data_IF_988573809777
#
_entry.id   IF_988573809777
#
_cell.length_a   1.000
_cell.length_b   1.000
_cell.length_c   1.000
_cell.angle_alpha   90.00
_cell.angle_beta   90.00
_cell.angle_gamma   90.00
#
_symmetry.space_group_name_H-M   'P 1'
#
loop_
_entity.id
_entity.type
_entity.pdbx_description
1 polymer ?
#
# COMPACT_ATOMS: atom_id res chain seq x y z
N UNK A 1 -22.89 -5.82 -12.56
CA UNK A 1 -21.51 -7.10 -12.68
C UNK A 1 -20.75 -6.18 -11.59
N UNK A 2 -20.24 -6.96 -10.70
CA UNK A 2 -19.38 -6.62 -9.63
C UNK A 2 -18.39 -6.09 -9.95
N UNK A 3 -17.72 -4.95 -9.50
CA UNK A 3 -16.41 -4.22 -9.64
C UNK A 3 -14.95 -4.59 -8.77
N UNK A 4 -13.50 -4.76 -8.80
CA UNK A 4 -13.18 -4.86 -8.01
C UNK A 4 -11.67 -3.74 -8.52
N UNK A 5 -11.16 -2.93 -7.19
CA UNK A 5 -9.79 -2.12 -7.72
C UNK A 5 -8.83 -3.31 -6.85
N UNK A 6 -7.94 -3.74 -7.45
CA UNK A 6 -7.03 -4.51 -6.66
C UNK A 6 -5.83 -3.63 -6.26
N UNK A 7 -4.71 -3.98 -5.13
CA UNK A 7 -3.61 -3.38 -4.66
C UNK A 7 -2.86 -4.43 -4.93
N UNK A 8 -1.45 -4.24 -4.97
CA UNK A 8 -0.03 -4.68 -5.39
C UNK A 8 -0.16 -5.27 -4.07
N UNK A 9 -0.39 -5.34 -2.40
CA UNK A 9 -0.51 -5.80 -1.92
C UNK A 9 -0.66 -7.68 -1.63
N UNK A 10 -2.15 -7.56 -2.48
CA UNK A 10 -2.97 -8.80 -2.52
C UNK A 10 -1.95 -9.65 -2.71
N UNK A 11 -0.81 -9.49 -4.04
CA UNK A 11 -0.22 -10.59 -4.67
C UNK A 11 1.39 -10.64 -4.17
N UNK A 12 2.23 -9.75 -2.99
CA UNK A 12 3.01 -9.80 -2.69
C UNK A 12 3.02 -9.88 -0.92
N UNK A 13 2.70 -9.46 -0.65
CA UNK A 13 2.10 -10.00 1.07
C UNK A 13 1.83 -11.36 1.01
N UNK A 14 2.68 -12.02 1.56
CA UNK A 14 1.76 -13.47 1.91
C UNK A 14 1.48 -13.33 3.04
N UNK A 15 0.69 -12.61 3.43
CA UNK A 15 -0.49 -13.21 4.49
C UNK A 15 -0.84 -14.08 4.42
N UNK A 16 -0.70 -15.05 5.46
CA UNK A 16 -1.55 -16.24 5.93
C UNK A 16 -2.87 -16.18 5.67
N UNK A 17 -3.87 -16.44 4.94
CA UNK A 17 -5.05 -16.12 4.66
C UNK A 17 -5.87 -16.25 3.44
N UNK A 18 -5.14 -15.52 2.17
CA UNK A 18 -5.77 -15.51 0.70
C UNK A 18 -5.64 -17.18 0.12
N UNK A 19 -5.09 -17.93 0.69
CA UNK A 19 -4.47 -19.62 0.15
C UNK A 19 -4.63 -19.84 -1.17
N UNK A 20 -4.29 -18.73 -2.05
CA UNK A 20 -3.57 -18.29 -3.33
C UNK A 20 -2.25 -18.87 -3.88
N UNK A 21 -1.54 -19.06 -2.56
CA UNK A 21 -0.31 -19.72 -2.91
C UNK A 21 1.14 -19.98 -2.09
N UNK A 22 2.22 -20.51 -2.17
CA UNK A 22 3.59 -20.16 -1.58
C UNK A 22 4.07 -19.46 -2.10
N UNK A 23 4.16 -18.33 -3.46
CA UNK A 23 5.05 -18.40 -4.03
C UNK A 23 4.40 -17.26 -4.74
N UNK A 24 5.14 -15.62 -5.20
CA UNK A 24 4.74 -15.00 -6.03
C UNK A 24 4.05 -15.44 -7.65
N UNK A 25 5.02 -17.02 -8.17
CA UNK A 25 4.29 -16.92 -9.47
C UNK A 25 2.78 -17.81 -9.06
N UNK A 26 3.49 -18.86 -8.05
CA UNK A 26 1.85 -19.68 -7.79
C UNK A 26 0.96 -18.79 -7.39
N UNK A 27 0.92 -17.93 -6.59
CA UNK A 27 -0.09 -16.91 -6.54
C UNK A 27 -0.81 -16.17 -8.08
N UNK A 28 -0.10 -15.81 -8.86
CA UNK A 28 -0.46 -14.91 -9.76
C UNK A 28 -1.14 -16.06 -11.17
N UNK A 29 -0.99 -16.85 -10.96
CA UNK A 29 -1.56 -18.25 -11.68
C UNK A 29 -3.15 -18.33 -11.33
N UNK A 30 -3.03 -18.76 -10.05
CA UNK A 30 -4.13 -18.95 -9.28
C UNK A 30 -4.97 -17.76 -9.33
N UNK A 31 -4.59 -16.30 -9.47
CA UNK A 31 -5.53 -15.81 -9.66
C UNK A 31 -6.03 -15.63 -10.85
N UNK A 32 -4.93 -15.36 -11.68
CA UNK A 32 -5.34 -15.24 -13.44
C UNK A 32 -6.36 -16.15 -14.06
N UNK A 33 -6.48 -17.69 -12.77
CA UNK A 33 -7.65 -18.94 -13.26
C UNK A 33 -8.77 -18.58 -12.40
N UNK A 34 -8.55 -18.04 -11.08
CA UNK A 34 -9.94 -17.87 -10.66
C UNK A 34 -10.64 -16.43 -11.20
N UNK A 35 -9.41 -15.41 -11.65
CA UNK A 35 -10.35 -13.94 -12.07
C UNK A 35 -11.51 -14.51 -13.47
N UNK A 36 -10.53 -15.55 -14.34
CA UNK A 36 -11.23 -16.11 -15.51
C UNK A 36 -12.22 -16.73 -15.08
N UNK A 37 -12.50 -17.16 -14.04
CA UNK A 37 -13.48 -18.45 -14.18
C UNK A 37 -14.74 -17.23 -13.40
N UNK A 38 -14.11 -16.33 -12.93
CA UNK A 38 -15.62 -15.55 -12.22
C UNK A 38 -15.92 -14.40 -13.40
N UNK A 39 -14.74 -14.18 -14.38
CA UNK A 39 -15.81 -13.67 -15.68
C UNK A 39 -16.30 -14.32 -16.25
N UNK A 40 -16.58 -15.87 -16.62
CA UNK A 40 -17.35 -16.50 -17.26
C UNK A 40 -18.51 -17.03 -16.23
N UNK A 41 -18.32 -17.09 -15.29
CA UNK A 41 -19.94 -17.76 -14.57
C UNK A 41 -20.44 -16.25 -13.24
N UNK A 42 -19.77 -15.28 -13.41
CA UNK A 42 -20.86 -14.54 -12.63
C UNK A 42 -20.24 -12.71 -12.62
N UNK A 43 -19.86 -12.78 -13.92
CA UNK A 43 -19.49 -11.46 -14.78
C UNK A 43 -19.06 -10.63 -13.66
N UNK A 44 -17.27 -10.59 -13.55
CA UNK A 44 -16.77 -9.53 -12.45
C UNK A 44 -15.86 -8.81 -13.68
N UNK A 45 -15.45 -7.64 -12.96
CA UNK A 45 -14.72 -6.81 -13.48
C UNK A 45 -13.37 -6.52 -12.24
N UNK A 46 -12.16 -6.37 -13.10
CA UNK A 46 -11.08 -6.46 -11.95
C UNK A 46 -10.23 -5.30 -12.83
N UNK A 47 -9.94 -3.82 -11.88
CA UNK A 47 -9.40 -3.08 -12.23
C UNK A 47 -8.01 -2.45 -11.50
N UNK A 48 -7.01 -1.63 -12.08
CA UNK A 48 -5.88 -1.12 -11.50
C UNK A 48 -5.67 0.21 -12.00
N UNK A 49 -4.91 0.94 -11.47
CA UNK A 49 -4.53 2.28 -11.88
C UNK A 49 -3.35 1.59 -12.35
N UNK A 50 -2.58 2.93 -13.46
CA UNK A 50 -1.76 2.61 -14.03
C UNK A 50 -0.08 2.77 -12.83
N UNK A 51 -0.60 3.60 -11.88
CA UNK A 51 0.42 3.67 -10.68
C UNK A 51 0.93 2.19 -10.16
N UNK A 52 -0.40 1.46 -9.75
CA UNK A 52 -0.24 -0.03 -9.20
C UNK A 52 0.38 -0.94 -10.38
N UNK A 53 0.01 -0.83 -11.60
CA UNK A 53 0.72 -1.53 -12.44
C UNK A 53 2.07 -1.49 -12.87
N UNK A 54 2.47 0.10 -12.33
CA UNK A 54 3.78 -0.08 -12.40
C UNK A 54 4.70 -0.65 -11.27
N UNK A 55 3.82 -0.57 -10.38
CA UNK A 55 4.61 -1.35 -9.13
C UNK A 55 4.88 -2.66 -9.16
N UNK A 56 3.37 -3.30 -9.54
CA UNK A 56 3.59 -4.67 -9.66
C UNK A 56 4.46 -4.78 -10.56
N UNK A 57 4.93 -4.42 -12.30
CA UNK A 57 5.95 -4.44 -12.98
C UNK A 57 7.55 -4.10 -12.24
N UNK A 58 7.39 -3.83 -11.21
CA UNK A 58 8.89 -3.01 -10.61
C UNK A 58 9.11 -4.65 -9.55
N UNK A 59 8.39 -5.47 -9.26
CA UNK A 59 8.69 -6.20 -8.60
C UNK A 59 9.28 -7.67 -9.54
N UNK A 60 9.01 -7.51 -10.44
CA UNK A 60 9.70 -8.20 -12.13
C UNK A 60 11.02 -7.86 -12.53
N UNK A 61 12.33 -8.44 -12.62
CA UNK A 61 13.18 -8.43 -13.71
C UNK A 61 12.88 -7.92 -14.94
N UNK A 62 11.79 -8.26 -15.41
CA UNK A 62 11.60 -9.04 -16.77
C UNK A 62 10.25 -8.66 -17.33
N UNK A 63 9.59 -8.34 -18.02
CA UNK A 63 8.20 -8.77 -17.99
C UNK A 63 7.99 -10.30 -18.71
N UNK A 64 7.59 -11.17 -18.38
CA UNK A 64 7.14 -12.02 -18.05
C UNK A 64 5.94 -12.47 -18.95
N UNK A 65 6.23 -13.76 -19.50
CA UNK A 65 4.53 -14.34 -19.95
C UNK A 65 3.26 -14.32 -18.80
N UNK A 66 3.39 -15.01 -18.00
CA UNK A 66 2.69 -15.02 -16.46
C UNK A 66 2.27 -13.58 -16.68
N UNK A 67 3.03 -12.65 -16.44
CA UNK A 67 2.65 -10.90 -15.77
C UNK A 67 1.81 -10.50 -17.05
N UNK A 68 2.18 -11.07 -18.35
CA UNK A 68 1.18 -10.24 -19.47
C UNK A 68 -0.06 -11.23 -19.20
N UNK A 69 0.06 -12.13 -19.00
CA UNK A 69 -1.24 -13.58 -19.08
C UNK A 69 -2.00 -12.54 -17.75
N UNK A 70 -1.52 -12.16 -16.82
CA UNK A 70 -2.05 -11.66 -15.51
C UNK A 70 -2.80 -9.97 -16.21
N UNK A 71 -1.94 -8.84 -16.67
CA UNK A 71 -2.76 -7.75 -17.47
C UNK A 71 -3.60 -8.07 -18.29
N UNK A 72 -3.45 -9.32 -18.61
CA UNK A 72 -4.51 -9.48 -19.81
C UNK A 72 -5.80 -9.36 -19.57
N UNK A 73 -5.76 -9.95 -18.21
CA UNK A 73 -7.66 -10.11 -17.22
C UNK A 73 -7.76 -9.27 -16.71
N UNK A 74 -6.96 -7.49 -16.53
CA UNK A 74 -7.17 -6.73 -15.53
C UNK A 74 -7.53 -5.65 -16.54
N UNK A 75 -8.61 -4.66 -16.51
CA UNK A 75 -8.66 -3.32 -16.94
C UNK A 75 -8.09 -1.82 -16.17
N UNK A 76 -7.07 -2.13 -17.04
CA UNK A 76 -6.47 -0.99 -16.88
C UNK A 76 -6.86 0.28 -16.69
N UNK A 77 -6.80 1.15 -15.75
CA UNK A 77 -7.78 2.38 -15.81
C UNK A 77 -7.20 3.93 -15.04
N UNK A 78 -6.83 4.63 -15.45
CA UNK A 78 -6.58 5.94 -14.89
C UNK A 78 -7.39 6.32 -13.66
N UNK A 79 -7.56 6.61 -12.81
CA UNK A 79 -8.84 7.57 -11.84
C UNK A 79 -8.84 8.99 -12.46
N UNK A 80 -10.83 9.56 -12.43
CA UNK A 80 -10.85 10.95 -13.04
C UNK A 80 -10.32 11.42 -11.67
N UNK A 81 -9.47 12.36 -11.59
CA UNK A 81 -9.16 13.26 -10.35
C UNK A 81 -9.14 14.34 -10.66
N UNK A 82 -10.31 15.19 -12.00
CA UNK A 82 -10.74 16.10 -11.99
C UNK A 82 -11.75 16.52 -11.53
N UNK A 83 -12.62 15.22 -11.69
CA UNK A 83 -14.16 15.35 -11.88
C UNK A 83 -14.61 14.18 -10.79
N UNK A 84 -14.15 13.76 -10.05
CA UNK A 84 -14.39 13.41 -8.22
C UNK A 84 -14.01 14.27 -7.90
N UNK A 85 -15.10 14.20 -6.89
CA UNK A 85 -15.88 15.23 -5.96
C UNK A 85 -15.88 14.95 -4.32
N UNK A 86 -14.83 14.82 -3.18
CA UNK A 86 -15.09 14.91 -2.24
C UNK A 86 -15.95 15.54 -0.89
N UNK A 87 -16.59 14.58 -0.01
CA UNK A 87 -17.02 16.23 1.31
C UNK A 87 -15.11 16.99 1.77
N UNK A 88 -15.89 17.81 2.30
CA UNK A 88 -14.38 18.88 2.47
C UNK A 88 -14.39 18.49 3.89
N UNK A 89 -15.00 17.91 4.62
CA UNK A 89 -14.44 17.28 6.13
C UNK A 89 -13.26 16.58 5.83
N UNK A 90 -13.12 15.48 4.75
CA UNK A 90 -11.89 14.79 4.46
C UNK A 90 -10.75 15.53 4.36
N UNK A 91 -11.11 16.39 4.42
CA UNK A 91 -9.43 17.67 3.99
C UNK A 91 -8.98 17.89 5.33
N UNK A 92 -10.36 18.78 6.54
CA UNK A 92 -9.92 18.38 7.71
C UNK A 92 -9.05 17.33 8.43
N UNK A 93 -9.70 16.37 8.10
CA UNK A 93 -9.33 15.56 8.71
C UNK A 93 -7.81 14.89 8.28
N UNK A 94 -7.59 15.25 7.37
CA UNK A 94 -6.39 14.57 5.98
C UNK A 94 -5.47 15.92 6.89
N UNK A 95 -5.52 17.68 7.43
CA UNK A 95 -4.64 18.10 7.51
C UNK A 95 -4.74 18.06 9.22
N UNK A 96 -5.68 17.66 9.88
CA UNK A 96 -4.91 16.76 11.41
C UNK A 96 -4.39 15.65 11.64
N UNK A 97 -4.74 14.81 10.68
CA UNK A 97 -3.65 13.29 10.58
C UNK A 97 -2.06 14.48 9.95
N UNK A 98 -2.09 15.29 9.48
CA UNK A 98 -0.44 15.57 9.12
C UNK A 98 -0.14 16.40 10.30
N UNK A 99 -0.89 17.29 11.07
CA UNK A 99 -0.07 17.68 11.87
C UNK A 99 0.28 17.17 13.33
N UNK A 100 -0.55 16.25 13.74
CA UNK A 100 -0.32 15.15 14.61
C UNK A 100 0.90 14.02 14.42
N UNK A 101 0.96 13.88 12.82
CA UNK A 101 2.32 13.42 12.75
C UNK A 101 3.51 13.90 12.44
N UNK A 102 3.25 15.03 12.09
CA UNK A 102 4.45 15.89 12.23
C UNK A 102 5.02 16.10 13.51
N UNK A 103 3.94 16.91 14.15
CA UNK A 103 4.17 16.33 16.06
C UNK A 103 5.14 15.39 16.90
N UNK A 104 4.43 14.00 15.82
CA UNK A 104 5.23 12.78 16.72
C UNK A 104 6.41 12.99 15.77
N UNK A 105 7.02 13.25 14.86
CA UNK A 105 7.98 12.72 14.20
C UNK A 105 9.15 13.89 14.51
N UNK A 106 8.48 15.24 15.14
CA UNK A 106 9.39 16.17 15.70
C UNK A 106 9.85 15.47 17.17
N UNK A 107 9.04 15.02 18.19
CA UNK A 107 9.01 14.50 18.86
C UNK A 107 10.21 13.27 19.14
N UNK A 108 10.05 12.18 18.31
CA UNK A 108 10.74 11.11 17.99
C UNK A 108 12.59 11.70 17.46
N UNK A 109 12.80 12.99 16.80
CA UNK A 109 13.87 13.25 16.34
C UNK A 109 14.49 14.05 17.67
N UNK A 110 13.89 14.74 18.21
CA UNK A 110 14.57 15.34 19.82
C UNK A 110 14.61 14.16 20.45
N UNK A 111 14.03 13.00 20.42
CA UNK A 111 14.30 11.97 21.74
C UNK A 111 15.93 11.27 21.11
N UNK A 112 16.13 11.07 19.40
CA UNK A 112 17.01 10.41 19.06
C UNK A 112 18.04 11.05 19.51
N UNK A 113 18.11 12.47 19.19
CA UNK A 113 19.01 13.38 19.53
C UNK A 113 19.22 13.55 20.14
N UNK A 114 18.72 13.63 21.73
CA UNK A 114 19.02 13.78 23.06
C UNK A 114 19.79 12.49 23.51
N UNK A 115 19.00 11.07 22.78
CA UNK A 115 19.92 10.04 22.82
C UNK A 115 21.43 9.83 22.64
N UNK A 116 21.45 10.44 21.08
CA UNK A 116 22.55 10.61 20.67
C UNK A 116 24.06 11.49 20.73
N UNK A 117 23.16 12.09 21.62
CA UNK A 117 24.16 13.27 22.79
C UNK A 117 24.81 13.11 24.34
N UNK A 118 23.73 11.81 25.06
CA UNK A 118 24.05 11.68 25.89
C UNK A 118 24.85 10.14 25.58
N UNK A 119 25.14 9.61 24.43
CA UNK A 119 25.55 8.26 24.06
C UNK A 119 27.21 8.38 23.72
N UNK A 120 27.51 9.98 23.25
CA UNK A 120 28.52 10.19 22.44
C UNK A 120 29.47 11.04 23.53
N UNK A 121 28.84 12.22 25.14
CA UNK A 121 29.41 13.02 25.63
C UNK A 121 30.70 12.61 26.19
N UNK A 122 30.49 10.97 26.40
CA UNK A 122 31.75 10.05 27.34
C UNK A 122 32.82 10.10 26.34
N UNK A 123 32.61 9.85 24.72
CA UNK A 123 33.72 9.76 23.99
C UNK A 123 34.30 10.13 22.71
N UNK A 124 35.73 10.37 23.19
CA UNK A 124 36.55 10.93 21.99
C UNK A 124 36.44 10.47 20.80
N UNK A 125 35.51 11.17 19.78
CA UNK A 125 35.41 10.57 18.51
C UNK A 125 36.77 11.66 17.64
N UNK A 126 37.42 11.08 17.15
CA UNK A 126 38.56 11.89 16.86
C UNK A 126 39.21 11.58 15.21
N UNK A 127 37.74 10.48 14.49
CA UNK A 127 38.44 10.82 13.24
C UNK A 127 36.75 10.67 12.36
N UNK A 128 36.81 11.31 11.00
CA UNK A 128 35.46 11.09 10.59
C UNK A 128 34.80 10.00 10.51
N UNK A 129 35.36 8.80 10.09
CA UNK A 129 34.97 6.88 10.24
C UNK A 129 34.09 6.65 11.29
N UNK A 130 34.84 6.98 12.78
CA UNK A 130 33.93 6.58 13.95
C UNK A 130 32.91 7.66 13.76
N UNK A 131 32.41 9.09 13.75
CA UNK A 131 31.73 9.56 13.73
C UNK A 131 30.87 9.29 12.90
N UNK A 132 30.84 8.41 12.02
CA UNK A 132 30.15 8.22 10.38
C UNK A 132 29.37 6.74 11.31
N UNK A 133 29.77 5.90 11.81
CA UNK A 133 29.98 4.81 12.47
C UNK A 133 29.08 4.80 13.00
N UNK A 134 29.02 5.80 14.38
CA UNK A 134 27.97 5.89 15.68
C UNK A 134 26.94 6.74 15.10
N UNK A 135 26.75 8.04 14.19
CA UNK A 135 26.33 8.79 13.49
C UNK A 135 24.80 7.76 13.10
N UNK A 136 25.24 6.64 12.57
CA UNK A 136 24.75 5.42 11.79
C UNK A 136 23.89 4.86 12.86
N UNK A 137 24.44 4.78 13.45
CA UNK A 137 23.24 3.63 14.20
C UNK A 137 21.97 4.68 14.91
N UNK A 138 22.27 5.76 15.13
CA UNK A 138 21.16 6.71 15.98
C UNK A 138 20.39 6.78 14.32
N UNK A 139 20.75 7.23 13.68
CA UNK A 139 20.15 7.61 11.84
C UNK A 139 19.38 6.48 12.06
N UNK A 140 19.48 5.19 11.91
CA UNK A 140 18.89 3.75 11.40
C UNK A 140 17.78 3.74 12.64
N UNK A 141 17.97 4.08 14.34
CA UNK A 141 17.13 3.90 15.06
C UNK A 141 15.95 5.11 14.84
N UNK A 142 16.63 6.10 14.62
CA UNK A 142 15.56 7.84 14.33
C UNK A 142 14.86 7.46 12.66
N UNK A 143 14.99 6.58 11.79
CA UNK A 143 14.52 6.32 10.54
C UNK A 143 13.21 5.08 11.03
N UNK A 144 13.90 4.56 11.42
CA UNK A 144 12.97 3.32 12.02
C UNK A 144 11.60 4.22 12.59
N UNK A 145 11.75 4.37 13.65
CA UNK A 145 10.78 5.10 14.53
C UNK A 145 9.84 6.49 13.97
N UNK A 146 10.23 7.22 13.00
CA UNK A 146 9.68 7.65 12.48
C UNK A 146 9.12 7.37 11.48
N UNK A 147 9.40 6.28 10.97
CA UNK A 147 8.53 5.65 9.84
C UNK A 147 7.34 4.94 10.40
N UNK A 148 7.62 4.48 11.22
CA UNK A 148 6.35 4.18 12.21
C UNK A 148 5.26 4.79 12.52
N UNK A 149 5.95 5.86 12.97
CA UNK A 149 4.97 7.01 13.53
C UNK A 149 4.41 8.11 12.64
N UNK A 150 4.82 8.05 11.64
CA UNK A 150 4.38 9.05 10.37
C UNK A 150 3.70 8.40 9.43
N UNK A 151 3.90 6.88 8.65
CA UNK A 151 3.14 6.48 7.50
C UNK A 151 2.43 5.34 8.16
N UNK A 152 2.20 4.87 9.24
CA UNK A 152 1.42 3.94 10.08
C UNK A 152 0.21 4.03 10.10
N UNK A 153 -0.72 3.72 9.12
CA UNK A 153 -2.57 3.93 9.41
C UNK A 153 -2.70 5.38 8.26
N UNK A 154 -1.99 5.32 7.48
CA UNK A 154 -2.13 6.60 6.68
C UNK A 154 -1.73 6.98 4.89
N UNK A 155 -2.33 7.50 4.23
CA UNK A 155 -1.86 7.10 2.94
C UNK A 155 -0.23 8.34 2.47
N UNK A 156 0.85 7.06 2.16
CA UNK A 156 1.94 7.60 1.92
C UNK A 156 2.50 7.80 0.84
N UNK A 157 1.46 7.37 -0.11
CA UNK A 157 1.78 7.67 -1.73
C UNK A 157 0.52 7.80 -2.79
N UNK A 158 0.52 8.51 -3.72
CA UNK A 158 -0.24 8.92 -4.75
C UNK A 158 -0.66 7.81 -5.50
N UNK A 159 -0.42 6.51 -5.10
CA UNK A 159 -0.93 5.14 -5.77
C UNK A 159 -1.27 4.59 -4.55
N UNK A 160 -1.50 4.93 -3.49
CA UNK A 160 -2.93 4.96 -2.50
C UNK A 160 -3.52 5.13 -3.03
N UNK A 161 -3.85 6.65 -3.49
CA UNK A 161 -4.92 7.75 -3.38
C UNK A 161 -5.46 7.40 -4.57
N UNK A 162 -4.62 6.75 -5.90
CA UNK A 162 -5.18 6.58 -7.12
C UNK A 162 -6.21 5.00 -6.84
N UNK A 163 -5.92 4.11 -5.94
CA UNK A 163 -6.68 3.08 -5.93
C UNK A 163 -8.21 3.50 -5.44
N UNK A 164 -7.92 4.29 -4.37
CA UNK A 164 -9.19 4.90 -3.64
C UNK A 164 -10.06 5.59 -4.13
N UNK A 165 -9.26 6.53 -5.02
CA UNK A 165 -10.65 7.28 -6.52
C UNK A 165 -10.62 6.61 -7.26
N UNK A 166 -10.51 5.59 -7.62
CA UNK A 166 -10.74 4.81 -9.12
C UNK A 166 -11.88 3.81 -8.28
N UNK A 167 -11.80 3.26 -7.18
CA UNK A 167 -12.66 2.42 -6.51
C UNK A 167 -14.13 2.83 -6.75
N UNK A 168 -13.89 4.63 -6.10
CA UNK A 168 -15.06 5.36 -6.04
C UNK A 168 -15.83 5.95 -7.19
N UNK A 169 -15.10 6.17 -8.37
CA UNK A 169 -15.58 6.56 -9.44
C UNK A 169 -16.35 5.11 -9.58
N UNK A 170 -15.78 4.25 -9.45
CA UNK A 170 -16.16 3.02 -10.73
C UNK A 170 -17.37 2.40 -9.52
N UNK A 171 -17.57 2.15 -8.01
CA UNK A 171 -18.18 2.21 -7.41
C UNK A 171 -17.88 0.84 -7.05
N UNK A 172 -16.73 0.37 -7.16
CA UNK A 172 -16.23 -1.03 -6.98
C UNK A 172 -15.26 -1.22 -5.37
N UNK A 173 -15.47 -2.36 -5.24
CA UNK A 173 -14.97 -2.62 -4.22
C UNK A 173 -13.05 -2.66 -4.18
N UNK A 174 -12.70 -2.11 -3.24
CA UNK A 174 -11.47 -2.02 -3.00
C UNK A 174 -11.01 -2.73 -1.88
N UNK A 175 -9.86 -3.79 -2.81
CA UNK A 175 -9.46 -5.36 -2.22
C UNK A 175 -7.83 -4.55 -1.93
N UNK A 176 -7.40 -4.73 -0.43
CA UNK A 176 -5.81 -4.08 -0.06
C UNK A 176 -5.78 -5.09 1.13
N UNK A 177 -4.16 -5.35 1.60
CA UNK A 177 -4.40 -5.55 2.88
C UNK A 177 -3.58 -4.54 3.14
N UNK A 178 -3.79 -3.16 2.75
CA UNK A 178 -2.95 -2.19 3.40
C UNK A 178 -4.27 -1.92 4.43
N UNK A 179 -3.44 -1.47 5.67
CA UNK A 179 -4.76 -0.72 6.55
C UNK A 179 -4.40 1.08 6.42
N UNK A 180 -3.60 1.66 6.19
CA UNK A 180 -3.74 3.14 5.33
C UNK A 180 -4.83 3.29 4.13
N UNK A 181 -4.75 2.22 3.35
CA UNK A 181 -5.53 2.37 2.25
C UNK A 181 -6.89 1.70 2.73
N UNK A 182 -6.94 1.20 3.06
CA UNK A 182 -8.69 0.49 4.06
C UNK A 182 -8.99 1.55 4.19
N UNK A 183 -8.40 1.95 5.59
CA UNK A 183 -9.06 3.11 6.72
C UNK A 183 -9.32 4.24 5.48
N UNK A 184 -8.23 4.87 5.12
CA UNK A 184 -9.08 6.21 4.27
C UNK A 184 -9.92 5.83 3.09
N UNK A 185 -9.86 4.41 2.24
CA UNK A 185 -10.91 4.36 1.83
C UNK A 185 -12.35 4.15 2.20
N UNK A 186 -12.00 3.77 3.42
CA UNK A 186 -14.03 3.97 4.49
C UNK A 186 -14.12 5.33 4.16
N UNK A 187 -12.72 6.16 4.77
CA UNK A 187 -13.50 7.47 4.96
C UNK A 187 -13.78 8.20 3.39
N UNK A 188 -13.07 8.16 2.50
CA UNK A 188 -13.84 8.74 1.57
C UNK A 188 -15.28 8.00 0.69
N UNK A 189 -15.81 6.91 1.52
CA UNK A 189 -16.82 6.33 0.93
C UNK A 189 -16.72 5.32 -0.11
N UNK A 190 -15.62 4.62 -0.02
CA UNK A 190 -15.55 3.79 -0.64
C UNK A 190 -15.86 2.35 0.15
N UNK A 191 -16.66 1.01 -0.87
CA UNK A 191 -16.88 -0.15 -0.38
C UNK A 191 -15.38 -0.79 -0.45
N UNK A 192 -15.11 -1.73 0.49
CA UNK A 192 -14.03 -2.67 0.99
C UNK A 192 -14.50 -3.74 0.88
N UNK A 193 -13.64 -4.75 0.17
CA UNK A 193 -14.00 -6.13 0.70
C UNK A 193 -12.52 -6.61 1.11
N UNK A 194 -12.65 -7.17 2.51
CA UNK A 194 -11.55 -8.21 3.09
C UNK A 194 -11.05 -9.12 2.04
N UNK A 195 -9.65 -8.97 2.45
CA UNK A 195 -8.48 -10.01 1.14
C UNK A 195 -9.25 -11.05 0.96
N UNK A 196 -9.42 -12.22 2.69
CA UNK A 196 -10.15 -13.38 2.64
C UNK A 196 -11.20 -13.44 2.30
N UNK A 197 -12.57 -12.89 2.18
CA UNK A 197 -13.68 -12.53 1.82
C UNK A 197 -13.13 -12.53 0.26
N UNK A 198 -12.75 -12.27 -0.31
CA UNK A 198 -12.31 -11.92 -2.05
C UNK A 198 -11.38 -12.82 -2.57
N UNK A 199 -10.82 -13.87 -1.97
CA UNK A 199 -10.09 -15.41 -2.15
C UNK A 199 -11.22 -16.02 -2.00
N UNK A 200 -11.65 -16.17 -1.19
CA UNK A 200 -13.07 -17.18 -0.70
C UNK A 200 -14.14 -16.72 -1.87
N UNK A 201 -14.20 -15.48 -2.69
CA UNK A 201 -15.16 -15.29 -3.76
C UNK A 201 -14.60 -15.63 -5.27
N UNK A 202 -12.69 -15.60 -5.25
CA UNK A 202 -12.68 -15.72 -6.11
C UNK A 202 -12.63 -17.66 -6.37
N UNK A 203 -12.25 -18.56 -5.48
CA UNK A 203 -12.08 -19.77 -5.40
C UNK A 203 -13.55 -20.78 -5.17
N UNK A 204 -14.57 -19.92 -4.83
CA UNK A 204 -16.13 -20.36 -4.76
C UNK A 204 -16.61 -20.78 -6.06
N UNK A 205 -16.15 -21.77 -6.28
CA UNK A 205 -16.99 -22.28 -7.72
C UNK A 205 -18.83 -21.73 -7.86
#
# INVERSE_FOLDING_TARGET
MEKYVLDTNLFFNMEPGLGLGSNTNEVLENVISAIKTMKKNKGGEFLMPPSIVKEVKSFFEEETPLLKSFFAEITIKSPNITNTTFPASLFYTFVEEIRERSSRGLDIAEDELYKAVSSLAPVELTNKKDIQIKTGEFTKGLRERYRQATRTKFLDSVADLDLIVLAKEEEAYLVSTDEGVVIWGRRFGVKEMDPAVFGKKLTKE
#
